data_IF_736166082193
#
_entry.id   IF_736166082193
#
_cell.length_a   1.000
_cell.length_b   1.000
_cell.length_c   1.000
_cell.angle_alpha   90.00
_cell.angle_beta   90.00
_cell.angle_gamma   90.00
#
_symmetry.space_group_name_H-M   'P 1'
#
loop_
_entity.id
_entity.type
_entity.pdbx_description
1 polymer ?
#
# COMPACT_ATOMS: atom_id res chain seq x y z
N UNK A 1 4.69 -11.59 -4.86
CA UNK A 1 3.19 -12.27 -5.03
C UNK A 1 2.55 -11.56 -3.60
N UNK A 2 2.64 -9.79 -3.83
CA UNK A 2 2.39 -8.98 -3.28
C UNK A 2 1.90 -7.82 -3.87
N UNK A 3 0.97 -7.00 -3.86
CA UNK A 3 0.53 -5.14 -3.97
C UNK A 3 0.22 -4.66 -3.27
N UNK A 4 0.66 -3.33 -2.78
CA UNK A 4 0.08 -2.36 -2.13
C UNK A 4 0.60 -0.52 -2.42
N UNK A 5 -0.48 -0.01 -2.12
CA UNK A 5 -0.67 0.94 -2.27
C UNK A 5 -0.45 2.02 -1.45
N UNK A 6 0.26 3.27 -1.17
CA UNK A 6 -0.16 4.80 -0.79
C UNK A 6 -0.04 6.07 -1.27
N UNK A 7 -1.32 6.36 -1.71
CA UNK A 7 -1.80 7.83 -1.95
C UNK A 7 -2.07 8.65 -0.80
N UNK A 8 -0.74 10.36 -1.59
CA UNK A 8 -0.84 10.95 -0.56
C UNK A 8 -1.55 12.23 -1.64
N UNK A 9 -2.75 12.83 -1.09
CA UNK A 9 -3.49 13.80 -1.67
C UNK A 9 -3.18 15.28 -0.68
N UNK A 10 -3.95 16.24 -0.95
CA UNK A 10 -3.87 17.62 -0.26
C UNK A 10 -4.61 17.40 0.77
N UNK A 11 -5.76 16.30 0.87
CA UNK A 11 -6.49 15.99 2.01
C UNK A 11 -6.57 14.92 2.97
N UNK A 12 -5.36 14.24 2.55
CA UNK A 12 -4.82 13.15 3.51
C UNK A 12 -4.07 11.75 2.88
N UNK A 13 -4.65 11.07 3.05
CA UNK A 13 -4.05 9.46 2.71
C UNK A 13 -5.01 7.91 2.22
N UNK A 14 -4.52 7.41 1.53
CA UNK A 14 -5.14 6.30 0.88
C UNK A 14 -4.36 5.13 1.23
N UNK A 15 -4.43 4.13 1.44
CA UNK A 15 -3.72 2.43 1.66
C UNK A 15 -5.03 1.89 1.16
N UNK A 16 -3.96 1.20 0.56
CA UNK A 16 -4.87 -0.34 0.47
C UNK A 16 -3.12 -1.61 0.05
N UNK A 17 -3.61 -2.35 0.54
CA UNK A 17 -3.03 -3.99 0.27
C UNK A 17 -3.30 -5.36 0.01
N UNK A 18 -3.54 -5.73 -0.69
CA UNK A 18 -3.76 -7.59 -0.71
C UNK A 18 -3.50 -8.13 0.31
N UNK A 19 -4.00 -9.49 0.39
CA UNK A 19 -3.54 -10.13 1.48
C UNK A 19 -3.46 -11.32 1.10
N UNK A 20 -2.80 -11.74 0.23
CA UNK A 20 -2.47 -12.89 -0.54
C UNK A 20 -0.95 -13.35 -0.36
N UNK A 21 -0.53 -14.30 -0.25
CA UNK A 21 1.18 -13.83 0.88
C UNK A 21 1.91 -15.59 0.39
N UNK A 22 3.25 -15.42 -0.07
CA UNK A 22 3.75 -16.83 -0.41
C UNK A 22 4.77 -16.86 1.06
N UNK A 23 4.08 -18.31 1.67
CA UNK A 23 4.82 -18.97 3.06
C UNK A 23 5.60 -19.75 2.66
N UNK A 24 6.33 -20.11 1.14
CA UNK A 24 7.02 -21.55 0.71
C UNK A 24 6.34 -21.95 -0.22
N UNK A 25 7.49 -23.31 -0.16
CA UNK A 25 6.96 -23.79 -1.22
C UNK A 25 5.34 -24.65 -1.47
N UNK A 26 4.70 -24.26 -2.19
CA UNK A 26 3.46 -24.45 -2.75
C UNK A 26 2.50 -24.34 -1.59
N UNK A 27 2.87 -23.06 -0.43
CA UNK A 27 2.21 -22.55 0.68
C UNK A 27 2.16 -21.28 0.49
N UNK A 28 0.53 -20.97 0.19
CA UNK A 28 -0.24 -19.60 -0.33
C UNK A 28 -1.25 -19.21 0.59
N UNK A 29 -1.41 -18.26 1.57
CA UNK A 29 -1.71 -18.23 2.62
C UNK A 29 -2.43 -16.93 2.62
N UNK A 30 -3.64 -16.68 3.47
CA UNK A 30 -4.17 -14.86 3.61
C UNK A 30 -3.45 -14.60 4.63
N UNK A 31 -2.57 -13.01 4.70
CA UNK A 31 -1.93 -12.47 5.95
C UNK A 31 -1.85 -11.15 5.87
N UNK A 32 -2.75 -10.62 6.75
CA UNK A 32 -2.89 -8.87 6.18
C UNK A 32 -1.13 -8.46 6.27
N UNK A 33 -1.13 -7.23 5.19
CA UNK A 33 -0.04 -6.87 5.02
C UNK A 33 -0.18 -5.18 5.73
N UNK A 34 -1.42 -5.06 6.45
CA UNK A 34 -1.65 -3.43 6.72
C UNK A 34 -1.01 -3.72 8.48
N UNK A 35 -0.07 -2.59 8.95
CA UNK A 35 -0.39 -2.68 10.83
C UNK A 35 -0.85 -0.79 10.69
N UNK A 36 -1.56 -0.62 11.34
CA UNK A 36 -2.21 0.72 11.88
C UNK A 36 -1.73 1.04 13.54
N UNK A 37 -1.00 2.26 13.81
CA UNK A 37 -1.28 3.00 14.64
C UNK A 37 -1.39 4.16 14.94
N UNK A 38 -2.53 3.88 15.58
CA UNK A 38 -3.82 5.04 15.75
C UNK A 38 -3.77 5.56 17.65
N UNK A 39 -3.28 6.32 17.34
CA UNK A 39 -3.53 7.06 18.85
C UNK A 39 -3.45 8.42 19.00
N UNK A 40 -4.31 9.22 19.95
CA UNK A 40 -4.78 10.93 20.15
C UNK A 40 -3.97 11.53 19.74
N UNK A 41 -2.38 11.85 19.53
CA UNK A 41 -1.63 12.47 18.52
C UNK A 41 -1.23 12.04 17.49
N UNK A 42 -1.41 10.84 16.82
CA UNK A 42 -0.82 10.26 15.96
C UNK A 42 -1.57 9.25 15.13
N UNK A 43 -1.77 8.93 14.01
CA UNK A 43 -1.91 8.13 13.15
C UNK A 43 -0.88 7.92 12.33
N UNK A 44 -0.27 6.51 12.47
CA UNK A 44 0.08 5.72 11.55
C UNK A 44 0.04 4.56 11.03
N UNK A 45 0.13 4.64 9.33
CA UNK A 45 -0.18 3.27 8.36
C UNK A 45 1.05 2.27 8.04
N UNK A 46 1.41 1.54 8.14
CA UNK A 46 2.40 0.37 7.62
C UNK A 46 1.42 -0.48 6.56
N UNK A 47 2.32 -0.32 5.17
CA UNK A 47 1.80 -1.80 4.85
C UNK A 47 3.04 -2.80 4.37
N UNK A 48 2.93 -3.88 4.08
CA UNK A 48 5.04 -4.54 3.38
C UNK A 48 4.52 -5.37 2.53
N UNK A 49 5.82 -5.59 1.45
CA UNK A 49 6.10 -6.74 0.53
C UNK A 49 6.90 -7.08 0.66
N UNK A 50 7.43 -8.57 0.13
CA UNK A 50 8.42 -9.29 0.08
C UNK A 50 8.63 -10.19 0.74
N UNK A 51 9.71 -10.49 2.15
CA UNK A 51 9.92 -11.58 2.72
C UNK A 51 8.54 -11.69 3.96
N UNK A 52 7.96 -12.73 4.01
CA UNK A 52 7.00 -12.69 4.96
C UNK A 52 8.07 -12.75 6.79
N UNK A 53 9.14 -13.24 6.56
CA UNK A 53 9.52 -13.74 8.00
C UNK A 53 9.90 -12.18 8.65
N UNK A 54 10.69 -11.53 7.43
CA UNK A 54 11.11 -10.42 8.06
C UNK A 54 10.03 -9.50 8.26
N UNK A 55 9.27 -9.47 7.80
CA UNK A 55 8.29 -8.65 7.78
C UNK A 55 7.43 -8.74 9.02
N UNK A 56 7.17 -9.91 9.03
CA UNK A 56 6.33 -9.78 10.65
C UNK A 56 7.10 -10.01 11.44
N UNK A 57 8.55 -9.99 11.69
CA UNK A 57 9.61 -9.76 12.51
C UNK A 57 9.54 -8.50 12.89
N UNK A 58 9.36 -7.75 11.93
CA UNK A 58 9.30 -6.65 11.96
C UNK A 58 8.32 -5.92 12.63
N UNK A 59 7.06 -6.17 12.22
CA UNK A 59 5.62 -5.95 12.70
C UNK A 59 5.50 -6.53 14.64
N UNK A 60 6.78 -7.73 14.29
CA UNK A 60 6.29 -8.28 16.07
C UNK A 60 7.42 -7.15 17.14
N UNK A 61 8.45 -6.42 16.02
CA UNK A 61 9.73 -5.59 17.18
C UNK A 61 8.68 -4.36 17.40
N UNK A 62 8.22 -3.70 16.21
CA UNK A 62 7.27 -2.58 16.55
C UNK A 62 6.25 -2.55 17.74
N UNK A 63 4.87 -4.16 17.67
CA UNK A 63 4.42 -4.61 19.13
C UNK A 63 5.14 -4.09 20.41
N UNK A 64 6.54 -5.20 20.02
CA UNK A 64 7.26 -5.27 21.34
C UNK A 64 7.82 -4.21 22.09
N UNK A 65 8.33 -2.94 21.51
CA UNK A 65 8.78 -1.75 21.48
C UNK A 65 7.99 -0.82 22.13
N UNK A 66 6.61 -1.01 21.57
CA UNK A 66 5.59 -0.48 21.86
C UNK A 66 4.97 -0.78 23.46
N UNK A 67 5.43 -1.90 24.04
CA UNK A 67 5.04 -2.27 25.17
C UNK A 67 5.74 -2.14 26.38
N UNK A 68 7.29 -2.18 25.62
CA UNK A 68 8.82 -2.36 26.63
C UNK A 68 8.70 -0.73 27.48
N UNK A 69 8.69 -0.44 28.58
CA UNK A 69 8.63 0.59 29.09
C UNK A 69 10.36 1.00 29.09
N UNK A 70 10.98 2.67 29.12
CA UNK A 70 12.25 3.10 29.62
C UNK A 70 12.68 2.79 27.60
N UNK A 71 11.68 2.31 26.34
CA UNK A 71 12.46 2.57 25.29
C UNK A 71 12.87 3.70 24.63
N UNK A 72 14.20 3.64 23.92
CA UNK A 72 14.46 5.02 23.71
C UNK A 72 13.55 5.50 22.34
N UNK A 73 13.65 4.71 21.43
CA UNK A 73 12.74 4.85 20.28
C UNK A 73 12.28 3.96 19.74
N UNK A 74 10.61 4.15 19.65
CA UNK A 74 9.32 3.66 19.10
C UNK A 74 8.26 4.40 18.33
N UNK A 75 7.21 3.95 18.03
CA UNK A 75 6.45 4.79 17.11
C UNK A 75 5.51 6.08 17.95
N UNK A 76 5.71 5.73 19.18
CA UNK A 76 5.25 6.58 20.12
C UNK A 76 5.88 7.88 21.00
N UNK A 77 7.18 7.71 20.36
CA UNK A 77 8.29 8.86 20.67
C UNK A 77 9.03 9.33 19.63
N UNK A 78 9.10 8.89 18.46
CA UNK A 78 9.61 9.29 17.51
C UNK A 78 9.03 10.61 17.62
N UNK A 79 9.32 11.57 16.72
CA UNK A 79 9.31 13.11 16.65
C UNK A 79 8.32 13.27 15.40
N UNK A 80 8.73 12.78 14.32
CA UNK A 80 8.14 12.62 13.01
C UNK A 80 8.43 12.16 12.37
N UNK A 81 7.88 12.25 10.82
CA UNK A 81 7.88 10.78 9.84
C UNK A 81 8.83 10.13 9.70
N UNK A 82 10.15 11.39 9.39
CA UNK A 82 12.02 10.66 8.96
C UNK A 82 12.12 9.68 10.06
N UNK A 83 11.81 9.80 11.54
CA UNK A 83 12.42 9.70 12.29
C UNK A 83 11.52 7.88 12.34
N UNK A 84 9.81 7.73 12.03
CA UNK A 84 9.40 7.10 11.96
C UNK A 84 10.16 6.09 10.94
N UNK A 85 10.63 6.61 9.17
CA UNK A 85 10.85 5.81 8.61
C UNK A 85 12.26 5.32 8.97
N UNK A 86 13.14 5.76 9.35
CA UNK A 86 14.47 5.18 9.91
C UNK A 86 14.14 4.20 10.67
N UNK A 87 13.37 4.48 11.89
CA UNK A 87 12.90 3.38 12.66
C UNK A 87 12.80 1.97 12.33
N UNK A 88 11.80 2.12 11.24
CA UNK A 88 11.19 0.78 10.40
C UNK A 88 12.41 0.58 9.51
N UNK A 89 13.02 1.29 9.19
CA UNK A 89 14.49 0.78 7.96
C UNK A 89 14.98 -0.13 9.31
N UNK A 90 15.61 0.64 9.77
CA UNK A 90 16.65 0.05 11.02
C UNK A 90 16.62 -1.32 11.42
N UNK A 91 14.70 -1.80 12.09
CA UNK A 91 14.68 -3.11 12.27
C UNK A 91 14.36 -4.14 10.78
N UNK A 92 14.06 -3.44 9.64
CA UNK A 92 14.10 -3.74 8.48
C UNK A 92 15.71 -4.38 8.31
N UNK A 93 16.53 -3.81 8.36
CA UNK A 93 17.69 -4.21 8.24
C UNK A 93 17.78 -5.35 9.40
N UNK A 94 18.36 -5.22 10.19
CA UNK A 94 17.94 -6.02 11.79
C UNK A 94 17.67 -7.52 11.21
N UNK A 95 16.52 -7.62 10.61
CA UNK A 95 15.86 -8.92 10.79
C UNK A 95 15.88 -9.32 9.31
N UNK A 96 16.18 -8.74 8.14
CA UNK A 96 16.99 -9.32 6.70
C UNK A 96 18.63 -9.45 6.72
N UNK A 97 19.20 -8.96 8.22
CA UNK A 97 20.67 -9.75 8.01
C UNK A 97 20.55 -11.25 8.22
N UNK A 98 21.53 -11.89 7.49
CA UNK A 98 21.52 -13.03 7.64
C UNK A 98 22.60 -13.56 8.60
N UNK A 99 21.85 -14.42 9.62
CA UNK A 99 23.04 -15.07 10.79
C UNK A 99 23.52 -16.32 10.51
N UNK A 100 24.63 -16.39 9.32
CA UNK A 100 25.19 -17.40 9.10
C UNK A 100 25.18 -16.85 7.46
N UNK A 101 25.94 -18.42 6.69
CA UNK A 101 26.08 -18.87 5.45
C UNK A 101 24.87 -18.75 4.21
N UNK A 102 24.30 -17.48 3.91
CA UNK A 102 23.24 -18.09 3.18
C UNK A 102 23.71 -18.58 1.67
N UNK A 103 23.61 -19.39 1.45
CA UNK A 103 24.26 -20.05 0.18
C UNK A 103 23.49 -20.16 -0.97
N UNK A 104 21.72 -19.46 -0.57
CA UNK A 104 21.38 -19.47 -1.79
C UNK A 104 21.17 -17.84 -1.86
N UNK A 105 20.51 -17.97 -3.13
CA UNK A 105 19.90 -16.25 -3.55
C UNK A 105 18.85 -15.67 -3.57
N UNK A 106 18.78 -15.88 -1.59
CA UNK A 106 16.73 -15.51 -1.25
C UNK A 106 17.19 -14.16 -1.23
N UNK A 107 16.36 -13.38 -1.45
CA UNK A 107 16.43 -12.08 -1.07
C UNK A 107 15.76 -12.31 0.43
N UNK A 108 15.97 -11.96 1.61
CA UNK A 108 15.64 -12.24 2.81
C UNK A 108 14.69 -10.46 3.09
N UNK A 109 15.13 -9.43 2.32
CA UNK A 109 14.48 -8.34 2.28
C UNK A 109 12.96 -7.87 2.26
N UNK A 110 12.34 -7.08 2.90
CA UNK A 110 10.86 -6.86 2.91
C UNK A 110 10.91 -4.97 2.45
N UNK A 111 10.31 -4.69 1.99
CA UNK A 111 9.91 -3.23 1.40
C UNK A 111 8.46 -2.70 2.29
N UNK A 112 8.50 -1.39 2.21
CA UNK A 112 7.81 -1.05 2.82
C UNK A 112 7.03 0.53 2.79
N UNK A 113 5.62 0.65 2.88
CA UNK A 113 4.90 1.80 3.15
C UNK A 113 4.85 2.36 4.11
N UNK A 114 5.36 3.03 4.74
CA UNK A 114 4.76 4.25 5.79
C UNK A 114 4.14 5.32 5.27
N UNK A 115 2.79 5.72 6.18
CA UNK A 115 2.07 6.79 6.04
C UNK A 115 1.97 7.55 6.67
N UNK A 116 1.03 8.53 7.60
CA UNK A 116 0.07 8.99 8.48
C UNK A 116 0.70 10.88 8.94
N UNK A 117 0.01 10.69 9.78
CA UNK A 117 0.36 12.29 10.98
C UNK A 117 0.43 12.12 11.96
N UNK A 118 1.75 13.47 12.43
CA UNK A 118 1.76 13.74 13.66
C UNK A 118 0.98 14.83 14.53
N UNK A 119 0.17 15.17 15.24
CA UNK A 119 -0.54 16.69 15.35
C UNK A 119 0.27 17.29 15.30
N UNK A 120 -0.20 18.84 14.31
CA UNK A 120 0.37 19.50 14.38
C UNK A 120 1.77 19.75 13.40
N UNK A 121 1.86 18.60 12.77
CA UNK A 121 2.71 18.03 11.69
C UNK A 121 1.78 18.16 10.41
N UNK A 122 3.03 17.88 9.11
CA UNK A 122 2.08 17.45 7.90
C UNK A 122 1.89 16.16 7.93
N UNK A 123 0.90 15.72 7.26
CA UNK A 123 0.96 14.34 6.54
C UNK A 123 1.59 13.98 5.84
N UNK A 124 2.28 12.98 5.77
CA UNK A 124 3.66 12.44 5.25
C UNK A 124 3.36 10.63 4.56
N UNK A 125 4.24 10.62 3.56
CA UNK A 125 4.06 9.01 2.91
C UNK A 125 5.46 8.54 2.49
N UNK A 126 5.90 7.92 2.76
CA UNK A 126 7.52 7.31 2.67
C UNK A 126 7.32 5.54 2.09
N UNK A 127 8.57 5.80 1.12
CA UNK A 127 8.71 3.94 0.92
C UNK A 127 9.77 3.71 1.23
N UNK A 128 10.22 2.39 2.45
CA UNK A 128 11.41 2.47 2.64
C UNK A 128 11.93 0.90 1.95
N UNK A 129 13.06 0.96 1.69
CA UNK A 129 13.52 -0.05 1.17
C UNK A 129 14.12 -0.83 1.93
N UNK A 130 14.15 -2.67 1.39
CA UNK A 130 14.91 -3.64 2.05
C UNK A 130 16.31 -2.93 2.90
N UNK A 131 17.34 -1.82 2.68
CA UNK A 131 18.36 -1.39 3.03
C UNK A 131 18.14 -0.38 3.93
N UNK A 132 16.62 -0.03 4.41
CA UNK A 132 16.35 1.12 5.69
C UNK A 132 16.66 2.32 5.17
N UNK A 133 17.56 2.48 4.22
CA UNK A 133 17.00 3.89 3.60
C UNK A 133 15.73 3.77 2.67
N UNK A 134 15.27 5.42 2.50
CA UNK A 134 13.76 5.55 2.02
C UNK A 134 13.31 6.82 1.67
N UNK A 135 12.68 7.25 0.75
CA UNK A 135 12.38 8.17 -0.08
C UNK A 135 10.66 8.58 -0.10
N UNK A 136 10.33 9.85 -0.30
CA UNK A 136 9.18 10.27 -0.56
C UNK A 136 8.38 10.37 -1.77
N UNK A 137 7.11 10.12 -2.22
CA UNK A 137 6.76 10.70 -3.35
C UNK A 137 7.00 11.36 -4.11
N UNK A 138 7.19 11.66 -5.27
CA UNK A 138 7.58 12.91 -6.31
C UNK A 138 5.86 13.85 -6.17
N UNK A 139 6.34 15.18 -6.24
CA UNK A 139 5.29 15.95 -5.83
C UNK A 139 4.12 15.97 -6.79
N UNK A 140 4.72 16.05 -8.40
CA UNK A 140 4.03 15.23 -9.61
C UNK A 140 3.22 14.38 -9.80
N UNK A 141 3.88 13.04 -8.19
CA UNK A 141 2.67 11.65 -8.82
C UNK A 141 2.89 11.42 -7.22
N UNK A 142 1.64 11.46 -6.33
CA UNK A 142 1.95 11.57 -5.31
C UNK A 142 1.37 10.00 -4.29
N UNK A 143 2.06 9.38 -5.36
CA UNK A 143 2.02 7.69 -4.75
C UNK A 143 3.24 6.99 -4.50
N UNK A 144 2.61 5.87 -3.78
CA UNK A 144 4.12 4.64 -4.05
C UNK A 144 3.29 3.59 -4.05
N UNK A 145 3.78 2.77 -4.89
CA UNK A 145 3.48 1.21 -4.99
C UNK A 145 4.89 0.06 -4.82
N UNK A 146 4.14 -0.78 -3.94
CA UNK A 146 5.26 -2.18 -3.20
C UNK A 146 4.81 -2.81 -3.95
N UNK A 147 5.30 -4.52 -4.22
CA UNK A 147 5.09 -5.57 -5.02
C UNK A 147 5.09 -5.65 -6.03
N UNK A 148 4.11 -6.41 -6.82
CA UNK A 148 3.85 -6.55 -8.36
C UNK A 148 2.96 -5.06 -8.99
N UNK A 149 3.92 -4.15 -9.13
CA UNK A 149 4.06 -2.94 -9.42
C UNK A 149 2.81 -2.48 -11.13
N UNK A 150 2.99 -3.40 -11.54
CA UNK A 150 3.20 -3.59 -12.94
C UNK A 150 1.78 -3.33 -13.49
N UNK A 151 0.85 -3.72 -12.67
CA UNK A 151 -0.80 -3.79 -14.01
C UNK A 151 -1.61 -2.76 -13.57
N UNK A 152 -1.69 -2.48 -12.16
CA UNK A 152 -2.28 -1.22 -11.55
C UNK A 152 -1.92 -0.06 -11.42
N UNK A 153 -0.95 0.16 -11.72
CA UNK A 153 0.18 1.46 -12.15
C UNK A 153 -0.36 2.30 -13.53
N UNK A 154 -0.75 2.01 -14.61
CA UNK A 154 -1.74 2.77 -15.59
C UNK A 154 -2.61 3.56 -14.98
N UNK A 155 -3.05 3.15 -14.16
CA UNK A 155 -5.20 3.88 -13.75
C UNK A 155 -4.41 4.69 -12.78
N UNK A 156 -3.46 4.42 -11.90
CA UNK A 156 -2.79 5.78 -11.39
C UNK A 156 -1.96 6.98 -11.57
N UNK A 157 -1.60 6.27 -13.42
CA UNK A 157 -0.85 7.29 -13.73
C UNK A 157 -1.03 8.14 -14.42
N UNK A 158 -2.38 7.99 -14.39
CA UNK A 158 -3.27 8.83 -15.58
C UNK A 158 -4.08 9.26 -14.45
N UNK A 159 -4.91 9.31 -13.47
CA UNK A 159 -5.58 9.66 -12.55
C UNK A 159 -4.94 10.60 -11.61
N UNK A 160 -4.07 9.83 -10.87
CA UNK A 160 -3.63 10.61 -9.54
C UNK A 160 -3.10 11.34 -10.10
N UNK A 161 -2.83 12.57 -9.74
CA UNK A 161 -2.61 14.59 -9.70
C UNK A 161 -2.79 15.19 -8.46
N UNK A 162 -1.15 16.11 -8.48
CA UNK A 162 -1.67 16.60 -7.55
C UNK A 162 -2.53 17.42 -6.60
N UNK A 163 -3.82 17.61 -7.27
CA UNK A 163 -4.84 18.38 -6.78
C UNK A 163 -6.42 17.35 -6.67
N UNK A 164 -5.91 15.81 -6.73
CA UNK A 164 -6.91 14.62 -6.78
C UNK A 164 -7.73 14.93 -5.19
N UNK A 165 -9.19 14.56 -5.27
CA UNK A 165 -9.85 14.47 -4.20
C UNK A 165 -9.16 13.23 -3.50
N UNK A 166 -9.79 13.06 -1.74
CA UNK A 166 -9.25 12.10 -1.34
C UNK A 166 -9.99 10.71 -2.12
N UNK A 167 -11.24 11.09 -2.52
CA UNK A 167 -12.73 10.07 -2.30
C UNK A 167 -12.14 9.54 -3.75
N UNK A 168 -11.61 10.51 -5.20
CA UNK A 168 -11.13 9.68 -6.09
C UNK A 168 -10.09 9.35 -6.37
N UNK A 169 -9.00 9.23 -5.11
CA UNK A 169 -7.48 8.69 -5.09
C UNK A 169 -8.32 7.23 -4.73
N UNK A 170 -8.94 6.99 -3.58
CA UNK A 170 -10.00 6.09 -3.21
C UNK A 170 -10.39 5.19 -3.91
N UNK A 171 -11.01 5.68 -4.95
CA UNK A 171 -11.77 5.05 -5.51
C UNK A 171 -10.39 4.18 -6.86
N UNK A 172 -9.91 5.48 -7.01
CA UNK A 172 -8.33 4.83 -8.02
C UNK A 172 -7.66 3.45 -7.49
N UNK A 173 -7.66 4.06 -6.13
CA UNK A 173 -6.59 2.90 -5.53
C UNK A 173 -7.08 1.40 -5.72
N UNK A 174 -8.77 1.37 -5.18
CA UNK A 174 -9.53 0.20 -5.63
C UNK A 174 -9.46 -0.34 -6.76
N UNK A 175 -9.90 0.74 -7.93
CA UNK A 175 -9.31 -0.18 -9.59
C UNK A 175 -8.36 -0.51 -9.87
N UNK A 176 -7.32 -0.07 -9.28
CA UNK A 176 -5.81 -0.39 -9.39
C UNK A 176 -5.63 -1.64 -8.70
N UNK A 177 -5.85 -2.21 -7.44
CA UNK A 177 -6.17 -3.47 -6.86
C UNK A 177 -6.61 -4.22 -7.60
N UNK A 178 -8.28 -3.95 -8.40
CA UNK A 178 -8.83 -5.14 -9.58
C UNK A 178 -8.45 -5.24 -10.76
N UNK A 179 -7.55 -4.10 -11.23
CA UNK A 179 -6.64 -4.23 -12.21
C UNK A 179 -5.69 -5.79 -12.12
N UNK A 180 -4.69 -5.72 -10.79
CA UNK A 180 -3.63 -6.41 -10.77
C UNK A 180 -4.35 -7.57 -10.28
N UNK A 181 -5.20 -7.44 -9.58
CA UNK A 181 -5.93 -8.89 -9.00
C UNK A 181 -6.81 -10.00 -10.05
N UNK A 182 -6.75 -9.21 -11.44
CA UNK A 182 -7.16 -9.85 -12.32
C UNK A 182 -6.13 -10.30 -13.45
N UNK A 183 -5.56 -9.80 -13.34
CA UNK A 183 -3.87 -10.17 -14.39
C UNK A 183 -2.65 -11.01 -13.58
N UNK A 184 -3.04 -11.13 -12.41
CA UNK A 184 -1.34 -11.24 -11.45
C UNK A 184 -2.16 -11.94 -10.77
N UNK A 185 -2.09 -14.27 -10.34
CA UNK A 185 -2.70 -14.66 -9.02
C UNK A 185 -2.18 -14.64 -8.07
N UNK A 186 -0.99 -13.66 -7.85
CA UNK A 186 0.29 -13.76 -6.46
C UNK A 186 -0.39 -12.91 -6.17
N UNK A 187 -1.51 -11.74 -6.39
CA UNK A 187 -2.03 -11.08 -5.85
C UNK A 187 -3.59 -11.95 -5.24
N UNK A 188 -4.19 -11.23 -3.91
CA UNK A 188 -5.40 -11.67 -3.97
C UNK A 188 -5.93 -10.90 -2.72
N UNK A 189 -7.73 -11.66 -2.76
CA UNK A 189 -8.49 -10.55 -1.67
C UNK A 189 -8.24 -11.77 -0.69
N UNK A 190 -8.39 -10.80 1.06
CA UNK A 190 -8.97 -9.49 0.90
C UNK A 190 -8.13 -8.70 0.66
N UNK A 191 -8.65 -7.26 0.69
CA UNK A 191 -7.76 -6.27 0.43
C UNK A 191 -8.19 -5.15 1.48
N UNK A 192 -6.51 -4.95 2.66
CA UNK A 192 -6.97 -4.05 3.56
C UNK A 192 -6.55 -2.43 2.80
N UNK A 193 -7.92 -1.75 3.68
CA UNK A 193 -8.27 -0.85 3.03
C UNK A 193 -8.20 0.48 4.23
N UNK A 194 -7.41 1.05 4.24
CA UNK A 194 -7.58 2.79 5.48
C UNK A 194 -7.70 3.87 4.40
N UNK A 195 -8.26 4.88 5.39
CA UNK A 195 -8.03 6.68 4.66
C UNK A 195 -7.61 6.82 5.97
N UNK A 196 -6.74 8.24 6.09
CA UNK A 196 -6.69 9.07 6.83
C UNK A 196 -7.03 10.32 6.34
N UNK A 197 -7.89 11.26 6.82
CA UNK A 197 -8.01 12.55 6.67
C UNK A 197 -6.79 13.72 7.04
N UNK A 198 -6.17 14.48 6.71
CA UNK A 198 -5.75 15.68 7.07
C UNK A 198 -6.04 15.94 8.48
N UNK A 199 -5.35 16.48 9.49
CA UNK A 199 -5.77 16.84 10.94
C UNK A 199 -6.50 16.05 11.61
N UNK A 200 -6.99 14.97 10.93
CA UNK A 200 -7.83 14.05 12.18
C UNK A 200 -7.27 13.40 13.40
N UNK A 201 -8.50 13.63 14.14
CA UNK A 201 -7.95 12.70 15.22
C UNK A 201 -7.67 10.71 14.72
N UNK A 202 -8.34 10.76 14.30
CA UNK A 202 -8.49 8.95 13.63
C UNK A 202 -8.30 8.66 12.46
N UNK A 203 -8.22 7.60 11.65
CA UNK A 203 -8.45 6.68 10.57
C UNK A 203 -9.55 6.71 10.25
N UNK A 204 -10.68 7.67 9.35
CA UNK A 204 -12.04 7.84 8.63
C UNK A 204 -12.57 6.26 8.16
N UNK A 205 -11.59 5.62 7.62
CA UNK A 205 -11.47 4.02 7.53
C UNK A 205 -10.89 3.26 7.30
N UNK A 206 -11.10 1.71 7.89
CA UNK A 206 -10.57 0.77 8.20
C UNK A 206 -11.27 -0.21 7.52
N UNK A 207 -10.98 -0.53 6.36
CA UNK A 207 -11.90 -1.70 6.07
C UNK A 207 -10.89 -3.00 5.18
N UNK A 208 -11.60 -4.47 6.00
CA UNK A 208 -11.13 -5.05 5.25
C UNK A 208 -11.97 -5.53 4.28
N UNK A 209 -11.74 -5.44 2.81
CA UNK A 209 -13.19 -5.85 1.58
C UNK A 209 -12.30 -7.17 1.05
N UNK A 210 -13.68 -8.14 0.72
CA UNK A 210 -13.61 -9.43 0.01
C UNK A 210 -13.76 -8.29 -1.67
N UNK A 211 -13.96 -9.27 -2.36
CA UNK A 211 -14.29 -8.85 -3.80
C UNK A 211 -15.58 -9.05 -3.97
N UNK A 212 -16.51 -9.56 -2.86
CA UNK A 212 -18.13 -9.80 -3.13
C UNK A 212 -18.94 -8.39 -1.89
N UNK A 213 -17.95 -7.72 -1.57
CA UNK A 213 -18.47 -6.47 -0.90
C UNK A 213 -19.11 -6.12 -2.13
N UNK A 214 -20.29 -5.24 -1.12
CA UNK A 214 -21.10 -4.45 -2.33
C UNK A 214 -20.40 -2.85 -2.82
N UNK A 215 -19.52 -2.00 -2.08
CA UNK A 215 -18.75 -0.70 -1.76
C UNK A 215 -17.45 -1.42 -3.12
N UNK A 216 -17.14 -2.62 -3.06
CA UNK A 216 -15.79 -2.73 -3.89
C UNK A 216 -16.47 -3.18 -5.41
N UNK A 217 -17.32 -3.75 -5.13
CA UNK A 217 -17.93 -5.12 -6.60
C UNK A 217 -18.60 -3.53 -7.19
N UNK A 218 -19.32 -2.66 -6.61
CA UNK A 218 -20.54 -1.78 -7.17
C UNK A 218 -19.17 -0.62 -8.18
N UNK A 219 -18.07 -0.47 -7.32
CA UNK A 219 -17.40 0.32 -7.83
C UNK A 219 -16.00 -0.25 -9.49
N UNK A 220 -15.46 -1.35 -9.11
CA UNK A 220 -15.49 -2.21 -10.16
C UNK A 220 -16.13 -2.31 -10.97
N UNK A 221 -17.43 -3.13 -11.14
CA UNK A 221 -18.08 -3.05 -11.86
C UNK A 221 -18.81 -2.21 -13.25
N UNK A 222 -18.96 -0.98 -12.58
CA UNK A 222 -19.15 -0.01 -13.10
C UNK A 222 -18.16 0.72 -13.75
N UNK A 223 -16.50 0.29 -13.19
CA UNK A 223 -15.85 0.88 -13.78
C UNK A 223 -15.43 0.03 -15.47
N UNK A 224 -15.43 -1.39 -15.00
CA UNK A 224 -15.57 -2.34 -16.16
C UNK A 224 -16.50 -2.26 -17.55
N UNK A 225 -17.60 -1.69 -16.56
CA UNK A 225 -18.79 -1.67 -17.73
C UNK A 225 -18.71 -0.24 -18.64
N UNK A 226 -17.93 0.98 -18.03
CA UNK A 226 -17.75 1.91 -18.83
C UNK A 226 -16.78 2.02 -19.73
N UNK A 227 -15.69 1.07 -19.38
CA UNK A 227 -14.43 0.81 -19.82
C UNK A 227 -15.03 0.66 -21.80
N UNK A 228 -15.75 -1.06 -21.43
CA UNK A 228 -16.45 -1.20 -22.74
C UNK A 228 -17.53 -0.08 -23.48
N UNK A 229 -18.51 0.37 -22.76
CA UNK A 229 -19.10 1.13 -23.63
C UNK A 229 -18.04 2.60 -24.39
N UNK A 230 -16.62 2.88 -23.67
CA UNK A 230 -16.22 4.09 -24.33
C UNK A 230 -15.63 3.04 -25.16
N UNK A 231 -14.85 1.90 -25.34
CA UNK A 231 -14.21 1.30 -26.32
C UNK A 231 -15.07 0.99 -27.77
N UNK A 232 -16.45 0.99 -27.32
CA UNK A 232 -17.70 0.80 -28.10
C UNK A 232 -17.68 2.36 -29.25
N UNK A 233 -18.01 2.73 -28.52
CA UNK A 233 -17.68 4.88 -28.81
C UNK A 233 -16.66 5.41 -29.50
N UNK A 234 -15.60 4.52 -29.96
CA UNK A 234 -14.46 4.42 -31.02
C UNK A 234 -14.86 4.92 -32.60
N UNK A 235 -14.42 5.76 -33.04
CA UNK A 235 -14.76 5.78 -34.31
C UNK A 235 -14.32 4.44 -35.36
N UNK A 236 -14.78 3.74 -36.13
CA UNK A 236 -14.77 2.39 -36.51
C UNK A 236 -13.31 2.84 -37.69
N UNK A 237 -12.97 2.09 -37.98
CA UNK A 237 -11.96 2.42 -39.02
C UNK A 237 -12.02 1.84 -40.36
N UNK A 238 -11.67 2.43 -41.51
CA UNK A 238 -12.43 2.68 -42.68
C UNK A 238 -12.65 1.33 -43.26
N UNK A 239 -11.91 0.11 -43.05
CA UNK A 239 -12.07 -1.26 -43.24
C UNK A 239 -13.34 -1.61 -42.20
N UNK A 240 -13.94 -1.43 -41.76
CA UNK A 240 -15.01 -1.76 -40.79
C UNK A 240 -16.16 -1.56 -41.51
N UNK A 241 -16.61 -0.43 -42.60
CA UNK A 241 -17.60 -0.30 -42.97
C UNK A 241 -17.71 -0.82 -43.95
N UNK A 242 -18.74 -2.02 -43.93
CA UNK A 242 -19.28 -2.97 -44.79
C UNK A 242 -19.61 -2.30 -46.06
N UNK A 243 -18.92 -2.44 -47.22
CA UNK A 243 -19.62 -1.92 -48.88
C UNK A 243 -20.84 -2.24 -48.89
N UNK A 244 -21.69 -1.44 -49.35
CA UNK A 244 -23.03 -1.68 -49.50
C UNK A 244 -23.14 -1.84 -50.94
#
# INVERSE_FOLDING_TARGET
>A
MTYCIGIKTNEGLVFASDSRTNAGLDNVNIYSKMMTHDIGDRTIIVVTSGNLGTSQAVYKSIEEDLKTQNIEINLNTCKNFEQIASYIGGLNIKHSSPQGMNTDNVLLGSTFLVGGQIKGQKHELYLIYPQGNYIRPADSKPYLVIGEVKYGKPILDRVVKPDISIGDASRCALISMDSTLRSDLTVGPPIDFAVFKKDADNLVALDCLNITDDTYSKICNQWSESIFKIFDSFPRFKWEKKFK
#
